data_IF_712710130192
#
_entry.id   IF_712710130192
#
_cell.length_a   1.000
_cell.length_b   1.000
_cell.length_c   1.000
_cell.angle_alpha   90.00
_cell.angle_beta   90.00
_cell.angle_gamma   90.00
#
_symmetry.space_group_name_H-M   'P 1'
#
loop_
_entity.id
_entity.type
_entity.pdbx_description
1 polymer ?
#
# COMPACT_ATOMS: atom_id res chain seq x y z
N UNK A 1 0.82 4.83 -9.95
CA UNK A 1 1.73 5.61 -9.56
C UNK A 1 3.52 5.61 -9.97
N UNK A 2 4.01 4.24 -10.15
CA UNK A 2 5.37 4.53 -10.63
C UNK A 2 5.56 5.29 -11.67
N UNK A 3 5.01 4.44 -12.74
CA UNK A 3 5.02 5.04 -14.44
C UNK A 3 4.75 6.70 -14.92
N UNK A 4 4.22 7.42 -13.59
CA UNK A 4 3.99 9.00 -13.51
C UNK A 4 4.95 9.44 -13.28
N UNK A 5 5.20 8.71 -11.60
CA UNK A 5 6.99 9.78 -11.03
C UNK A 5 7.84 8.96 -11.69
N UNK A 6 8.18 8.01 -13.02
CA UNK A 6 9.25 7.85 -13.75
C UNK A 6 9.14 8.91 -14.78
N UNK A 7 7.74 10.01 -14.96
CA UNK A 7 7.89 10.25 -16.05
C UNK A 7 6.69 9.82 -17.48
N UNK A 8 7.05 8.86 -17.64
CA UNK A 8 6.41 7.99 -18.83
C UNK A 8 5.16 8.60 -19.03
N UNK A 9 4.25 8.72 -17.88
CA UNK A 9 2.65 9.09 -17.95
C UNK A 9 2.98 10.78 -17.18
N UNK A 10 1.95 11.52 -18.19
CA UNK A 10 1.06 12.91 -17.49
C UNK A 10 0.70 12.89 -16.26
N UNK A 11 0.87 13.46 -15.77
CA UNK A 11 0.09 13.69 -13.98
C UNK A 11 -0.93 14.34 -14.46
N UNK A 12 -2.29 13.48 -13.68
CA UNK A 12 -3.90 14.30 -13.75
C UNK A 12 -4.00 15.76 -13.50
N UNK A 13 -4.22 16.72 -13.77
CA UNK A 13 -4.31 18.13 -13.59
C UNK A 13 -4.68 18.10 -11.91
N UNK A 14 -5.53 17.39 -11.77
CA UNK A 14 -6.12 17.30 -10.06
C UNK A 14 -5.00 16.83 -8.63
N UNK A 15 -3.86 15.96 -9.73
CA UNK A 15 -2.84 15.68 -8.57
C UNK A 15 -1.27 16.75 -8.91
N UNK A 16 -1.40 17.99 -9.43
CA UNK A 16 0.00 17.88 -10.11
C UNK A 16 0.64 18.70 -8.67
N UNK A 17 0.05 19.63 -7.85
CA UNK A 17 0.40 20.27 -7.32
C UNK A 17 1.10 19.75 -5.87
N UNK A 18 0.61 17.96 -5.59
CA UNK A 18 0.76 17.33 -4.77
C UNK A 18 1.81 16.27 -5.75
N UNK A 19 2.19 15.91 -6.85
CA UNK A 19 3.20 15.63 -7.39
C UNK A 19 4.36 16.51 -7.26
N UNK A 20 4.51 17.43 -7.51
CA UNK A 20 5.64 19.06 -7.29
C UNK A 20 5.75 18.80 -6.04
N UNK A 21 5.38 18.90 -5.03
CA UNK A 21 5.59 18.62 -3.38
C UNK A 21 6.16 17.45 -3.75
N UNK A 22 5.95 16.44 -3.82
CA UNK A 22 6.46 14.72 -4.03
C UNK A 22 7.67 14.76 -4.50
N UNK A 23 7.98 15.46 -5.71
CA UNK A 23 8.95 15.66 -6.18
C UNK A 23 10.35 16.19 -5.72
N UNK A 24 9.78 17.55 -5.12
CA UNK A 24 10.54 18.10 -4.42
C UNK A 24 11.31 17.25 -3.10
N UNK A 25 10.56 17.05 -2.32
CA UNK A 25 10.39 15.80 -0.98
C UNK A 25 11.64 14.92 -1.74
N UNK A 26 11.55 14.07 -2.88
CA UNK A 26 12.09 13.26 -3.22
C UNK A 26 13.40 14.26 -3.64
N UNK A 27 14.02 14.97 -3.97
CA UNK A 27 15.24 15.48 -3.99
C UNK A 27 15.67 16.07 -3.23
N UNK A 28 15.52 16.01 -1.86
CA UNK A 28 16.41 15.94 -0.73
C UNK A 28 16.89 14.43 -0.68
N UNK A 29 16.61 13.02 -0.92
CA UNK A 29 16.66 12.21 -0.72
C UNK A 29 17.19 11.21 -1.66
N UNK A 30 17.85 10.37 -1.14
CA UNK A 30 17.82 9.34 -2.47
C UNK A 30 17.22 8.09 -2.05
N UNK A 31 16.30 7.90 -3.23
CA UNK A 31 14.74 7.35 -3.05
C UNK A 31 14.89 6.36 -4.53
N UNK A 32 14.79 4.97 -4.09
CA UNK A 32 14.95 4.37 -5.14
C UNK A 32 12.93 4.16 -5.67
N UNK A 33 12.84 3.77 -6.79
CA UNK A 33 11.32 3.59 -6.81
C UNK A 33 11.03 2.51 -8.08
N UNK A 34 10.25 1.81 -7.01
CA UNK A 34 9.80 0.20 -7.88
C UNK A 34 8.35 -0.21 -7.37
N UNK A 35 8.03 -0.66 -8.59
CA UNK A 35 6.78 -1.48 -8.59
C UNK A 35 6.27 -2.62 -8.09
N UNK A 36 5.55 -2.23 -6.60
CA UNK A 36 5.38 -4.10 -6.19
C UNK A 36 4.28 -4.33 -6.46
N UNK A 37 3.78 -6.03 -6.05
CA UNK A 37 2.35 -6.32 -6.14
C UNK A 37 1.72 -6.26 -4.96
N UNK A 38 0.15 -5.40 -5.20
CA UNK A 38 -0.46 -5.02 -4.21
C UNK A 38 -0.41 -5.97 -2.87
N UNK A 39 -0.38 -7.58 -2.79
CA UNK A 39 -0.01 -8.45 -1.61
C UNK A 39 1.14 -8.11 -1.01
N UNK A 40 1.88 -7.37 -1.87
CA UNK A 40 3.39 -6.88 -0.79
C UNK A 40 3.44 -5.62 -0.42
N UNK A 41 2.08 -5.00 -0.68
CA UNK A 41 1.80 -3.78 -0.27
C UNK A 41 0.71 -3.83 1.01
N UNK A 42 0.53 -4.56 1.70
CA UNK A 42 -0.52 -5.06 2.64
C UNK A 42 -0.25 -3.88 3.78
N UNK A 43 0.64 -3.87 4.63
CA UNK A 43 0.72 -2.97 5.55
C UNK A 43 0.49 -1.09 5.09
N UNK A 44 1.25 -0.81 3.85
CA UNK A 44 0.52 0.63 3.79
C UNK A 44 -1.18 0.42 3.35
N UNK A 45 -1.96 -0.37 2.41
CA UNK A 45 -3.16 -0.65 2.62
C UNK A 45 -4.01 -0.31 3.80
N UNK A 46 -3.02 -1.21 4.73
CA UNK A 46 -4.05 -1.45 6.53
C UNK A 46 -3.80 -0.23 6.94
N UNK A 47 -2.52 0.52 6.82
CA UNK A 47 -2.40 1.73 7.28
C UNK A 47 -3.32 2.79 6.90
N UNK A 48 -3.57 2.79 5.18
CA UNK A 48 -4.40 3.90 4.72
C UNK A 48 -5.88 3.79 5.15
N UNK A 49 -6.27 1.88 5.43
CA UNK A 49 -7.69 2.62 6.08
C UNK A 49 -7.74 2.26 7.49
N UNK A 50 -7.03 2.50 8.08
CA UNK A 50 -6.92 2.67 9.86
C UNK A 50 -6.77 4.26 9.63
N UNK A 51 -6.69 4.65 8.93
CA UNK A 51 -6.32 6.26 8.61
C UNK A 51 -7.61 6.69 8.04
N UNK A 52 -8.43 6.26 7.32
CA UNK A 52 -9.37 6.91 6.80
C UNK A 52 -10.75 6.52 7.65
N UNK A 53 -10.91 5.51 8.74
CA UNK A 53 -11.83 5.12 9.74
C UNK A 53 -10.66 5.97 10.95
N UNK A 54 -10.09 7.05 11.36
CA UNK A 54 -9.78 7.45 12.36
C UNK A 54 -10.39 9.41 12.17
N UNK A 55 -10.57 9.31 13.42
CA UNK A 55 -10.92 10.94 13.60
C UNK A 55 -9.98 11.54 13.92
N UNK A 56 -8.51 11.33 14.18
CA UNK A 56 -7.18 11.74 14.93
C UNK A 56 -5.82 11.42 13.63
N UNK A 57 -5.53 11.74 14.07
CA UNK A 57 -3.79 11.51 13.46
C UNK A 57 -2.94 10.26 14.45
N UNK A 58 -3.30 9.56 14.20
CA UNK A 58 -2.20 8.19 14.74
C UNK A 58 -1.03 8.14 14.24
N UNK A 59 0.32 8.09 15.26
CA UNK A 59 1.73 8.02 14.72
C UNK A 59 1.68 6.44 15.52
N UNK A 60 2.58 5.59 15.20
CA UNK A 60 3.00 4.27 15.73
C UNK A 60 4.67 4.50 15.82
N UNK A 61 5.25 5.05 16.48
CA UNK A 61 6.78 4.75 17.05
C UNK A 61 7.44 3.33 17.29
N UNK A 62 6.79 2.57 17.56
CA UNK A 62 7.28 0.74 17.93
C UNK A 62 6.59 0.20 17.27
N UNK A 63 6.71 -1.20 17.30
CA UNK A 63 6.16 -2.20 16.72
C UNK A 63 4.99 -2.56 17.38
N UNK A 64 5.11 -2.45 18.90
CA UNK A 64 4.37 -2.86 19.81
C UNK A 64 2.71 -2.01 19.88
N UNK A 65 3.00 -0.86 19.29
CA UNK A 65 2.39 0.03 19.10
C UNK A 65 0.86 0.50 18.30
N UNK A 66 1.35 -1.26 17.34
CA UNK A 66 0.75 -1.09 16.24
C UNK A 66 -0.33 -2.13 16.74
N UNK A 67 -1.84 -2.24 16.21
CA UNK A 67 -2.61 -2.98 16.28
C UNK A 67 -2.26 -4.64 15.78
N UNK A 68 -2.87 -5.65 16.37
CA UNK A 68 -2.50 -6.81 16.60
C UNK A 68 -2.94 -7.11 14.59
N UNK A 69 -3.35 -6.86 13.73
CA UNK A 69 -3.50 -6.69 12.56
C UNK A 69 -2.23 -6.28 11.60
N UNK A 70 -1.85 -4.89 12.13
CA UNK A 70 -0.60 -4.51 11.53
C UNK A 70 0.69 -5.39 11.77
N UNK A 71 0.21 -5.80 13.16
CA UNK A 71 1.50 -6.64 13.43
C UNK A 71 1.90 -8.08 12.54
N UNK A 72 0.41 -8.39 12.47
CA UNK A 72 0.42 -9.57 12.02
C UNK A 72 1.20 -9.54 10.66
N UNK A 73 0.48 -8.48 9.70
CA UNK A 73 1.27 -8.21 8.68
C UNK A 73 2.55 -8.24 8.46
N UNK A 74 2.98 -7.30 9.15
CA UNK A 74 4.88 -6.88 9.42
C UNK A 74 5.31 -8.57 9.66
N UNK A 75 5.12 -9.06 10.58
CA UNK A 75 5.62 -10.90 10.37
C UNK A 75 5.04 -11.80 9.56
N UNK A 76 4.42 -11.46 8.64
CA UNK A 76 4.10 -12.57 7.65
C UNK A 76 4.73 -11.97 6.59
N UNK A 77 4.90 -10.84 6.04
CA UNK A 77 5.99 -10.02 5.21
C UNK A 77 7.65 -10.53 5.59
N UNK A 78 7.76 -10.89 7.41
CA UNK A 78 9.28 -11.61 7.47
C UNK A 78 9.35 -12.39 7.20
N UNK A 79 8.26 -13.21 7.67
CA UNK A 79 8.58 -15.07 7.12
C UNK A 79 8.42 -15.34 6.04
N UNK A 80 8.51 -14.10 4.46
CA UNK A 80 8.57 -14.43 3.50
C UNK A 80 7.48 -15.59 2.59
N UNK A 81 6.23 -15.35 3.61
CA UNK A 81 5.58 -16.76 3.04
C UNK A 81 4.29 -15.88 1.81
N UNK A 82 4.49 -16.09 0.27
CA UNK A 82 3.64 -15.50 -0.27
C UNK A 82 2.03 -15.27 -0.12
N UNK A 83 1.71 -14.02 0.19
CA UNK A 83 0.55 -13.95 0.31
C UNK A 83 -0.27 -14.18 -1.15
N UNK A 84 -0.95 -15.05 -1.57
CA UNK A 84 -1.91 -15.30 -2.57
C UNK A 84 -3.22 -15.07 -2.96
N UNK A 85 -3.73 -13.68 -3.68
CA UNK A 85 -5.11 -13.85 -3.65
C UNK A 85 -6.03 -14.57 -4.59
N UNK A 86 -6.43 -16.02 -3.89
CA UNK A 86 -7.32 -16.61 -4.67
C UNK A 86 -8.50 -16.08 -4.68
N UNK A 87 -9.33 -16.10 -6.02
CA UNK A 87 -10.51 -15.82 -6.31
C UNK A 87 -11.11 -17.41 -6.55
N UNK A 88 -11.99 -17.57 -5.89
CA UNK A 88 -12.81 -19.05 -6.02
C UNK A 88 -13.89 -18.43 -6.88
N UNK A 89 -13.72 -19.11 -8.61
CA UNK A 89 -15.13 -19.07 -9.02
C UNK A 89 -16.52 -19.91 -8.46
N UNK A 90 -17.75 -19.69 -8.38
CA UNK A 90 -18.85 -20.18 -7.92
C UNK A 90 -19.22 -21.07 -9.07
N UNK A 91 -19.16 -22.37 -9.15
CA UNK A 91 -19.73 -23.14 -9.87
C UNK A 91 -21.63 -23.64 -8.69
N UNK A 92 -22.09 -23.23 -9.91
CA UNK A 92 -23.51 -23.54 -9.20
C UNK A 92 -23.91 -25.20 -10.12
N UNK A 93 -23.91 -25.79 -8.93
CA UNK A 93 -24.14 -27.49 -9.44
C UNK A 93 -25.61 -27.46 -9.79
N UNK A 94 -25.70 -27.64 -11.13
CA UNK A 94 -27.26 -28.23 -11.48
C UNK A 94 -27.34 -29.75 -11.08
N UNK A 95 -28.36 -29.93 -10.02
CA UNK A 95 -28.63 -30.99 -9.69
C UNK A 95 -29.84 -31.68 -10.79
N UNK A 96 -29.55 -32.88 -11.50
CA UNK A 96 -30.04 -33.59 -12.75
C UNK A 96 -31.12 -34.20 -12.00
#
# INVERSE_FOLDING_TARGET
MVIIIKEVWKVPWELVDYFDELKREMTKIEVTIQHIYREGNKLADYLVNLAINASEKKTFRSFKQLPSIGRKIINMEKSQIPVLRVRTKKIFQRHA
#
